data_IF_190938553094
#
_entry.id   IF_190938553094
#
_cell.length_a   1.000
_cell.length_b   1.000
_cell.length_c   1.000
_cell.angle_alpha   90.00
_cell.angle_beta   90.00
_cell.angle_gamma   90.00
#
_symmetry.space_group_name_H-M   'P 1'
#
loop_
_entity.id
_entity.type
_entity.pdbx_description
1 polymer ?
#
# COMPACT_ATOMS: atom_id res chain seq x y z
N UNK A 1 -19.55 8.76 35.89
CA UNK A 1 -20.99 8.09 35.92
C UNK A 1 -21.90 8.12 36.90
N UNK A 2 -23.04 8.54 36.13
CA UNK A 2 -24.59 7.86 36.48
C UNK A 2 -24.85 6.85 36.55
N UNK A 3 -25.58 5.74 37.40
CA UNK A 3 -26.21 4.92 37.29
C UNK A 3 -27.35 5.19 37.04
N UNK A 4 -27.86 4.90 36.26
CA UNK A 4 -29.61 4.86 35.90
C UNK A 4 -30.43 3.51 36.55
N UNK A 5 -30.89 4.24 37.82
CA UNK A 5 -31.67 3.13 38.48
C UNK A 5 -32.96 2.85 37.25
N UNK A 6 -33.17 1.61 36.49
CA UNK A 6 -33.91 1.31 35.52
C UNK A 6 -35.25 0.91 36.50
N UNK A 7 -35.11 0.65 37.87
CA UNK A 7 -36.62 0.31 38.69
C UNK A 7 -37.42 1.18 38.76
N UNK A 8 -36.71 2.84 38.99
CA UNK A 8 -37.63 4.04 38.32
C UNK A 8 -38.37 4.53 37.61
N UNK A 9 -38.18 3.45 36.62
CA UNK A 9 -39.48 3.78 34.98
C UNK A 9 -40.27 2.60 34.72
N UNK A 10 -41.54 2.98 34.98
CA UNK A 10 -42.54 1.86 35.06
C UNK A 10 -42.94 1.91 34.00
N UNK A 11 -43.12 2.63 33.07
CA UNK A 11 -43.59 2.98 31.67
C UNK A 11 -43.10 1.62 30.62
N UNK A 12 -43.96 0.96 30.30
CA UNK A 12 -43.62 -0.31 29.42
C UNK A 12 -42.76 -0.03 28.04
N UNK A 13 -42.93 1.46 27.78
CA UNK A 13 -42.08 1.52 26.10
C UNK A 13 -41.08 1.79 26.47
N UNK A 14 -40.60 2.35 28.20
CA UNK A 14 -39.01 2.63 28.60
C UNK A 14 -38.61 1.39 29.13
N UNK A 15 -39.17 0.27 29.70
CA UNK A 15 -38.69 -1.19 30.07
C UNK A 15 -38.31 -1.72 28.92
N UNK A 16 -39.17 -1.69 27.65
CA UNK A 16 -38.86 -2.55 26.23
C UNK A 16 -37.60 -1.93 25.94
N UNK A 17 -37.32 -0.42 25.73
CA UNK A 17 -35.97 -0.20 25.65
C UNK A 17 -34.88 -0.46 26.41
N UNK A 18 -34.98 -0.27 27.81
CA UNK A 18 -34.14 -1.13 28.54
C UNK A 18 -33.93 -2.69 28.26
N UNK A 19 -34.91 -3.56 27.62
CA UNK A 19 -34.75 -4.84 27.52
C UNK A 19 -33.88 -4.96 26.02
N UNK A 20 -34.36 -4.14 25.42
CA UNK A 20 -33.38 -3.92 23.63
C UNK A 20 -32.58 -3.89 23.76
N UNK A 21 -31.92 -3.06 25.01
CA UNK A 21 -30.74 -2.98 25.34
C UNK A 21 -29.81 -4.28 25.76
N UNK A 22 -30.42 -4.83 26.85
CA UNK A 22 -30.14 -5.83 27.37
C UNK A 22 -29.58 -7.13 26.39
N UNK A 23 -31.00 -7.26 25.59
CA UNK A 23 -30.86 -8.24 24.37
C UNK A 23 -29.56 -8.04 23.46
N UNK A 24 -28.89 -6.80 23.17
CA UNK A 24 -28.00 -6.56 22.91
C UNK A 24 -26.76 -6.38 24.23
N UNK A 25 -26.18 -7.01 24.53
CA UNK A 25 -25.36 -7.28 25.60
C UNK A 25 -24.09 -6.55 25.60
N UNK A 26 -24.17 -5.42 25.43
CA UNK A 26 -23.29 -4.22 25.09
C UNK A 26 -24.07 -3.14 25.41
N UNK A 27 -23.33 -2.62 26.54
CA UNK A 27 -23.93 -1.07 26.95
C UNK A 27 -23.78 0.07 25.78
N UNK A 28 -24.01 1.33 25.92
CA UNK A 28 -24.36 2.20 24.55
C UNK A 28 -22.79 2.30 24.68
N UNK A 29 -21.86 2.52 25.85
CA UNK A 29 -20.36 3.11 25.99
C UNK A 29 -19.52 1.47 25.34
N UNK A 30 -19.63 0.71 25.34
CA UNK A 30 -18.96 -0.75 24.92
C UNK A 30 -19.25 -0.68 23.23
N UNK A 31 -20.74 -0.35 22.98
CA UNK A 31 -20.92 0.03 21.70
C UNK A 31 -20.31 1.31 21.07
N UNK A 32 -20.18 2.34 21.37
CA UNK A 32 -19.30 3.74 21.07
C UNK A 32 -17.65 2.84 21.00
N UNK A 33 -17.10 2.56 22.21
CA UNK A 33 -15.87 2.07 22.12
C UNK A 33 -15.31 1.02 20.46
N UNK A 34 -16.60 -0.18 20.73
CA UNK A 34 -16.47 -1.10 19.38
C UNK A 34 -16.13 -0.29 18.04
N UNK A 35 -17.52 0.78 17.52
CA UNK A 35 -17.38 1.87 16.90
C UNK A 35 -16.00 2.18 16.30
N UNK A 36 -15.29 2.67 17.67
CA UNK A 36 -14.02 3.48 17.51
C UNK A 36 -13.05 2.82 17.40
N UNK A 37 -13.07 1.44 17.89
CA UNK A 37 -12.04 0.53 17.46
C UNK A 37 -11.78 0.24 15.64
N UNK A 38 -13.13 -0.29 15.40
CA UNK A 38 -13.60 -0.44 14.26
C UNK A 38 -12.89 0.70 13.51
N UNK A 39 -12.89 1.83 13.83
CA UNK A 39 -12.83 3.04 12.62
C UNK A 39 -10.97 3.42 13.08
N UNK A 40 -10.39 2.65 13.86
CA UNK A 40 -8.78 2.68 14.04
C UNK A 40 -8.67 1.74 13.33
N UNK A 41 -9.27 0.13 13.48
CA UNK A 41 -8.41 -0.85 12.44
C UNK A 41 -8.50 -0.47 10.86
N UNK A 42 -9.72 -0.37 10.34
CA UNK A 42 -10.29 0.53 8.98
C UNK A 42 -9.11 1.37 8.42
N UNK A 43 -8.22 2.18 9.15
CA UNK A 43 -7.34 3.48 8.94
C UNK A 43 -6.21 2.52 9.04
N UNK A 44 -5.86 1.36 9.94
CA UNK A 44 -4.65 1.08 10.14
C UNK A 44 -4.41 -0.05 9.08
N UNK A 45 -5.74 -0.84 8.47
CA UNK A 45 -5.81 -1.81 7.19
C UNK A 45 -5.46 -0.54 6.09
N UNK A 46 -6.21 0.45 5.97
CA UNK A 46 -5.40 1.71 4.39
C UNK A 46 -4.49 1.96 4.69
N UNK A 47 -3.68 2.53 5.60
CA UNK A 47 -2.45 2.59 6.40
C UNK A 47 -1.24 1.52 5.45
N UNK A 48 -1.58 -0.08 6.21
CA UNK A 48 -0.52 -0.46 5.79
C UNK A 48 -1.41 -1.09 4.22
N UNK A 49 -2.27 -0.92 3.37
CA UNK A 49 -2.30 -1.09 2.32
C UNK A 49 -1.59 0.11 1.61
N UNK A 50 -1.71 1.35 1.59
CA UNK A 50 -1.08 2.39 1.38
C UNK A 50 0.80 2.31 0.92
N UNK A 51 1.29 1.83 2.09
CA UNK A 51 3.05 1.49 2.36
C UNK A 51 3.02 0.41 1.83
N UNK A 52 2.33 -0.79 1.02
CA UNK A 52 2.55 -1.76 0.35
C UNK A 52 2.50 -1.72 -0.64
N UNK A 53 1.74 -0.62 -1.34
CA UNK A 53 2.07 -0.15 -2.80
C UNK A 53 2.81 0.66 -2.97
N UNK A 54 3.02 2.02 -2.27
CA UNK A 54 4.40 2.10 -2.40
C UNK A 54 5.35 1.64 -2.74
N UNK A 55 6.02 0.87 -1.57
CA UNK A 55 7.03 0.20 -1.60
C UNK A 55 7.31 -0.97 -2.59
N UNK A 56 5.96 -1.45 -2.72
CA UNK A 56 5.99 -2.11 -4.59
C UNK A 56 6.55 -1.31 -5.17
N UNK A 57 6.14 0.07 -5.71
CA UNK A 57 6.07 1.07 -6.65
C UNK A 57 7.68 1.53 -7.05
N UNK A 58 7.89 1.92 -5.51
CA UNK A 58 9.35 1.98 -5.41
C UNK A 58 10.20 0.83 -6.06
N UNK A 59 9.88 -0.57 -5.67
CA UNK A 59 10.69 -1.65 -5.43
C UNK A 59 11.23 -1.98 -7.16
N UNK A 60 9.84 -1.49 -7.79
CA UNK A 60 9.86 -1.58 -9.39
C UNK A 60 10.76 -0.83 -10.26
N UNK A 61 10.82 0.76 -9.84
CA UNK A 61 11.15 1.82 -9.94
C UNK A 61 12.80 1.49 -9.92
N UNK A 62 13.14 1.09 -8.79
CA UNK A 62 14.59 1.10 -8.28
C UNK A 62 14.96 -0.47 -9.13
N UNK A 63 14.17 -1.28 -9.37
CA UNK A 63 14.75 -2.70 -9.99
C UNK A 63 14.71 -2.15 -11.65
N UNK A 64 14.05 -1.30 -12.21
CA UNK A 64 13.92 -0.89 -13.76
C UNK A 64 15.18 0.14 -13.88
N UNK A 65 15.44 0.59 -12.98
CA UNK A 65 16.42 2.22 -12.97
C UNK A 65 17.84 0.81 -13.16
N UNK A 66 18.40 0.04 -12.01
CA UNK A 66 18.86 -0.72 -11.98
C UNK A 66 19.12 -1.39 -13.19
N UNK A 67 18.55 -2.18 -13.57
CA UNK A 67 18.54 -3.15 -14.86
C UNK A 67 19.12 -2.48 -16.32
N UNK A 68 18.23 -0.72 -16.44
CA UNK A 68 18.68 0.20 -17.71
C UNK A 68 20.77 0.74 -17.02
N UNK A 69 20.96 0.48 -15.72
CA UNK A 69 22.07 0.96 -15.53
C UNK A 69 23.29 -0.19 -16.34
N UNK A 70 22.50 -1.24 -15.69
CA UNK A 70 23.17 -2.50 -16.15
C UNK A 70 23.42 -2.75 -17.41
N UNK A 71 22.53 -2.31 -18.16
CA UNK A 71 22.51 -2.60 -19.60
C UNK A 71 23.09 -1.76 -20.35
N UNK A 72 23.15 -0.12 -19.66
CA UNK A 72 24.09 0.77 -20.50
C UNK A 72 25.03 0.84 -20.31
N UNK A 73 25.54 -0.20 -19.02
CA UNK A 73 27.33 -0.52 -18.49
C UNK A 73 27.65 -1.51 -19.46
N UNK A 74 27.00 -2.83 -20.08
CA UNK A 74 26.99 -3.90 -21.00
C UNK A 74 27.47 -3.31 -22.10
N UNK A 75 26.13 -2.12 -22.82
CA UNK A 75 26.93 -2.04 -23.86
C UNK A 75 28.24 -0.62 -24.10
N UNK A 76 28.84 0.20 -23.20
CA UNK A 76 29.95 0.56 -22.83
C UNK A 76 31.30 -0.57 -22.77
N UNK A 77 31.05 -1.95 -22.32
CA UNK A 77 31.53 -3.11 -22.07
C UNK A 77 31.97 -3.26 -23.57
N UNK A 78 30.51 -3.88 -24.29
CA UNK A 78 31.10 -4.03 -25.69
C UNK A 78 31.54 -3.30 -26.75
N UNK A 79 31.04 -1.71 -26.79
CA UNK A 79 31.92 -0.58 -27.18
C UNK A 79 33.34 -0.53 -26.99
N UNK A 80 33.77 -0.59 -25.94
CA UNK A 80 35.36 -1.07 -25.53
C UNK A 80 36.18 -2.21 -25.75
N UNK A 81 35.62 -3.33 -26.35
CA UNK A 81 36.04 -4.69 -26.54
C UNK A 81 36.63 -4.46 -28.06
N UNK A 82 35.80 -3.41 -29.20
CA UNK A 82 35.75 -3.28 -30.04
C UNK A 82 35.24 -3.90 -31.27
N UNK A 83 34.80 -5.17 -30.63
CA UNK A 83 34.89 -7.11 -31.34
C UNK A 83 33.17 -6.84 -32.37
N UNK A 84 32.27 -5.79 -32.03
CA UNK A 84 31.32 -5.68 -32.43
C UNK A 84 30.80 -4.33 -33.23
N UNK A 85 30.22 -4.36 -34.19
CA UNK A 85 30.00 -2.75 -34.85
C UNK A 85 28.59 -2.27 -33.89
N UNK A 86 28.50 -0.93 -34.27
CA UNK A 86 27.30 -0.13 -33.29
C UNK A 86 25.87 -0.90 -33.47
N UNK A 87 25.87 -1.20 -34.96
CA UNK A 87 24.44 -1.73 -35.19
C UNK A 87 24.56 -3.05 -34.66
N UNK A 88 25.44 -3.90 -34.28
CA UNK A 88 25.39 -5.54 -34.14
C UNK A 88 25.00 -4.80 -32.52
N UNK A 89 25.85 -4.14 -31.48
CA UNK A 89 25.49 -3.70 -30.45
C UNK A 89 23.60 -3.61 -30.11
N UNK A 90 23.71 -2.62 -31.13
CA UNK A 90 21.96 -1.74 -30.64
C UNK A 90 20.76 -3.00 -30.61
N UNK A 91 21.23 -4.04 -32.04
CA UNK A 91 20.30 -5.30 -32.50
C UNK A 91 20.21 -5.84 -31.18
N UNK A 92 21.60 -6.50 -30.59
CA UNK A 92 21.46 -7.24 -29.64
C UNK A 92 21.33 -6.94 -28.45
N UNK A 93 21.20 -5.75 -27.94
CA UNK A 93 20.60 -5.13 -27.23
C UNK A 93 19.47 -4.73 -26.77
N UNK A 94 18.91 -4.49 -28.25
CA UNK A 94 17.45 -4.20 -28.20
C UNK A 94 17.20 -2.43 -27.91
N UNK A 95 18.39 -1.40 -28.48
CA UNK A 95 18.47 -0.37 -28.03
C UNK A 95 18.55 0.28 -29.50
N UNK A 96 18.76 1.47 -29.39
CA UNK A 96 18.85 2.36 -31.16
C UNK A 96 20.05 2.70 -31.18
N UNK A 97 20.27 2.73 -32.56
CA UNK A 97 21.98 3.23 -32.63
C UNK A 97 22.22 4.37 -32.10
N UNK A 98 21.27 5.49 -32.09
CA UNK A 98 21.51 6.67 -31.44
C UNK A 98 22.18 6.42 -29.89
N UNK A 99 20.83 5.78 -29.38
CA UNK A 99 21.49 5.25 -27.60
C UNK A 99 22.28 4.75 -27.30
N UNK A 100 23.21 3.98 -28.23
CA UNK A 100 24.26 3.30 -28.43
C UNK A 100 25.57 4.41 -28.36
N UNK A 101 25.60 5.27 -29.31
CA UNK A 101 26.06 6.45 -30.19
C UNK A 101 25.79 7.40 -28.76
N UNK A 102 25.23 7.67 -27.97
CA UNK A 102 25.49 8.67 -26.73
C UNK A 102 25.77 7.46 -25.67
N UNK A 103 25.96 6.71 -25.59
CA UNK A 103 27.26 6.23 -24.68
C UNK A 103 28.68 5.76 -25.10
N UNK A 104 29.05 6.26 -26.21
CA UNK A 104 30.37 6.22 -26.61
C UNK A 104 30.66 7.74 -25.81
N UNK A 105 32.09 7.58 -24.74
CA UNK A 105 32.58 8.97 -24.37
C UNK A 105 33.39 9.63 -25.77
#
# INVERSE_FOLDING_TARGET
DGQVDESKYTHPEIQHVFDLIEKNKVTPQERAKMFDEYSMEAVKQEKIQKIKNEAKEEGLKEAEQKARAEKEESVRRLLSLGTLTEEQIAQTMGLSLERVNSLKE
#
